data_IF_826278945137
#
_entry.id   IF_826278945137
#
_cell.length_a   1.000
_cell.length_b   1.000
_cell.length_c   1.000
_cell.angle_alpha   90.00
_cell.angle_beta   90.00
_cell.angle_gamma   90.00
#
_symmetry.space_group_name_H-M   'P 1'
#
loop_
_entity.id
_entity.type
_entity.pdbx_description
1 polymer ?
#
# COMPACT_ATOMS: atom_id res chain seq x y z
N UNK A 1 -9.19 22.65 -52.57
CA UNK A 1 -8.94 21.60 -52.27
C UNK A 1 -10.32 21.46 -50.98
N UNK A 2 -11.20 21.14 -51.41
CA UNK A 2 -12.34 20.98 -50.50
C UNK A 2 -12.03 19.42 -49.70
N UNK A 3 -12.29 20.24 -48.10
CA UNK A 3 -11.52 19.03 -47.18
C UNK A 3 -12.99 18.43 -46.96
N UNK A 4 -13.33 16.66 -47.30
CA UNK A 4 -14.30 15.94 -46.64
C UNK A 4 -14.77 15.74 -44.84
N UNK A 5 -15.29 16.42 -44.76
CA UNK A 5 -15.38 16.71 -42.90
C UNK A 5 -16.55 15.27 -42.48
N UNK A 6 -16.47 14.55 -43.31
CA UNK A 6 -17.70 13.28 -42.68
C UNK A 6 -16.97 12.82 -42.19
N UNK A 7 -15.46 12.35 -42.08
CA UNK A 7 -15.04 11.29 -41.27
C UNK A 7 -15.10 11.60 -39.68
N UNK A 8 -15.27 12.99 -39.58
CA UNK A 8 -15.65 13.87 -37.73
C UNK A 8 -16.46 12.76 -37.09
N UNK A 9 -17.55 12.42 -37.39
CA UNK A 9 -18.33 11.69 -36.39
C UNK A 9 -17.69 10.32 -36.06
N UNK A 10 -16.73 9.67 -36.84
CA UNK A 10 -16.13 8.04 -37.10
C UNK A 10 -15.54 8.55 -35.80
N UNK A 11 -14.22 9.08 -35.92
CA UNK A 11 -13.30 10.02 -34.85
C UNK A 11 -13.54 10.23 -33.63
N UNK A 12 -15.19 10.84 -33.16
CA UNK A 12 -15.51 11.36 -32.56
C UNK A 12 -16.15 9.86 -31.28
N UNK A 13 -16.53 8.68 -32.36
CA UNK A 13 -17.24 7.68 -32.07
C UNK A 13 -15.97 6.89 -31.76
N UNK A 14 -15.25 6.71 -32.40
CA UNK A 14 -14.22 6.59 -31.39
C UNK A 14 -13.70 6.36 -30.17
N UNK A 15 -13.29 7.66 -30.35
CA UNK A 15 -12.66 8.33 -29.08
C UNK A 15 -13.50 7.84 -27.96
N UNK A 16 -14.67 8.18 -28.08
CA UNK A 16 -15.92 8.21 -27.17
C UNK A 16 -16.29 6.57 -26.57
N UNK A 17 -15.88 5.68 -27.51
CA UNK A 17 -15.65 4.10 -27.39
C UNK A 17 -14.76 3.69 -26.51
N UNK A 18 -13.37 4.14 -26.67
CA UNK A 18 -11.64 4.13 -26.18
C UNK A 18 -12.00 4.92 -24.76
N UNK A 19 -12.88 6.04 -24.66
CA UNK A 19 -13.22 6.64 -22.95
C UNK A 19 -14.07 5.83 -22.50
N UNK A 20 -15.18 5.19 -23.05
CA UNK A 20 -16.41 4.06 -22.54
C UNK A 20 -15.18 2.92 -21.83
N UNK A 21 -14.49 2.57 -22.77
CA UNK A 21 -13.77 1.42 -22.22
C UNK A 21 -12.73 1.39 -21.26
N UNK A 22 -11.61 2.80 -21.36
CA UNK A 22 -10.93 3.19 -20.51
C UNK A 22 -11.54 2.95 -18.87
N UNK A 23 -12.73 3.59 -19.10
CA UNK A 23 -14.08 4.03 -17.69
C UNK A 23 -14.08 2.91 -17.12
N UNK A 24 -14.21 1.87 -17.56
CA UNK A 24 -14.91 0.22 -17.39
C UNK A 24 -13.68 -0.20 -16.56
N UNK A 25 -11.85 0.02 -17.52
CA UNK A 25 -11.45 -0.77 -16.53
C UNK A 25 -10.77 0.24 -15.60
N UNK A 26 -10.89 1.59 -15.27
CA UNK A 26 -10.48 2.03 -14.27
C UNK A 26 -11.64 1.92 -13.30
N UNK A 27 -12.46 1.02 -12.78
CA UNK A 27 -13.77 0.21 -12.16
C UNK A 27 -13.19 -0.62 -11.53
N UNK A 28 -11.86 -1.30 -12.20
CA UNK A 28 -10.99 -2.90 -11.49
C UNK A 28 -10.05 -2.23 -11.08
N UNK A 29 -9.86 -0.93 -10.37
CA UNK A 29 -9.26 -0.64 -9.63
C UNK A 29 -9.70 -0.89 -8.17
N UNK A 30 -8.71 -1.93 -7.58
CA UNK A 30 -9.54 -2.53 -6.50
C UNK A 30 -10.22 -1.51 -5.27
N UNK A 31 -11.51 -1.68 -5.22
CA UNK A 31 -11.53 -0.93 -3.98
C UNK A 31 -10.82 -1.25 -2.66
N UNK A 32 -10.12 0.07 -2.59
CA UNK A 32 -9.29 0.09 -1.14
C UNK A 32 -10.42 -0.39 -0.17
N UNK A 33 -10.07 -1.32 0.37
CA UNK A 33 -10.37 -2.53 1.67
C UNK A 33 -10.78 -1.37 2.55
N UNK A 34 -12.46 -0.83 2.57
CA UNK A 34 -12.92 -0.64 2.78
C UNK A 34 -12.83 -1.14 4.41
N UNK A 35 -11.62 -1.03 5.26
CA UNK A 35 -11.60 -1.35 6.72
C UNK A 35 -12.96 -0.76 7.42
N UNK A 36 -13.57 -1.56 7.57
CA UNK A 36 -14.87 -1.24 8.39
C UNK A 36 -14.54 -0.84 9.91
N UNK A 37 -13.91 0.49 9.92
CA UNK A 37 -13.62 1.18 11.10
C UNK A 37 -14.56 0.45 11.91
N UNK A 38 -13.57 -0.07 13.64
CA UNK A 38 -13.83 -0.04 14.67
C UNK A 38 -14.60 1.28 15.24
N UNK A 39 -15.72 1.15 16.24
CA UNK A 39 -15.97 2.41 16.94
C UNK A 39 -14.97 2.82 17.40
N UNK A 40 -13.61 2.62 18.12
CA UNK A 40 -12.76 3.12 18.96
C UNK A 40 -11.75 4.05 17.56
N UNK A 41 -11.94 3.78 16.55
CA UNK A 41 -11.21 4.31 15.09
C UNK A 41 -12.44 5.89 15.09
N UNK A 42 -13.65 5.46 14.68
CA UNK A 42 -14.37 6.59 14.74
C UNK A 42 -14.70 7.17 15.93
N UNK A 43 -14.46 7.20 16.97
CA UNK A 43 -14.26 8.13 18.45
C UNK A 43 -12.96 8.96 18.26
N UNK A 44 -11.69 8.30 17.38
CA UNK A 44 -9.94 8.84 17.10
C UNK A 44 -10.56 9.54 16.18
N UNK A 45 -11.30 9.45 15.31
CA UNK A 45 -11.94 10.26 13.82
C UNK A 45 -12.71 11.29 13.84
N UNK A 46 -13.95 11.56 15.33
CA UNK A 46 -14.17 12.47 15.97
C UNK A 46 -12.87 13.50 16.71
N UNK A 47 -12.39 13.11 17.00
CA UNK A 47 -11.13 13.82 17.80
C UNK A 47 -10.28 14.61 16.15
N UNK A 48 -10.48 13.91 15.49
CA UNK A 48 -9.36 14.24 13.97
C UNK A 48 -10.52 15.28 13.17
N UNK A 49 -11.57 14.89 13.43
CA UNK A 49 -12.44 16.34 12.94
C UNK A 49 -12.12 17.73 13.56
N UNK A 50 -11.29 17.67 14.81
CA UNK A 50 -11.23 18.59 15.33
C UNK A 50 -9.64 18.91 15.35
N UNK A 51 -8.76 19.69 14.23
CA UNK A 51 -7.71 20.23 13.59
C UNK A 51 -6.48 19.98 14.24
N UNK A 52 -6.26 18.93 15.36
CA UNK A 52 -5.15 18.79 16.12
C UNK A 52 -4.79 17.69 16.54
N UNK A 53 -4.03 16.81 15.59
CA UNK A 53 -3.42 15.73 15.75
C UNK A 53 -3.20 15.37 17.11
N UNK A 54 -1.50 15.79 17.46
CA UNK A 54 -1.14 15.91 18.89
C UNK A 54 -2.16 15.43 19.72
N UNK A 55 -3.08 16.20 20.38
CA UNK A 55 -4.50 15.47 21.20
C UNK A 55 -4.72 14.43 20.99
N UNK A 56 -5.29 13.43 20.11
CA UNK A 56 -5.50 12.52 19.29
C UNK A 56 -4.24 11.41 20.15
N UNK A 57 -3.18 11.86 19.65
CA UNK A 57 -2.32 10.72 20.17
C UNK A 57 -2.11 10.69 21.78
N UNK A 58 -2.38 11.91 22.76
CA UNK A 58 -2.06 11.70 24.28
C UNK A 58 -3.35 10.43 24.62
N UNK A 59 -4.75 11.16 24.20
CA UNK A 59 -6.27 10.51 23.97
C UNK A 59 -5.83 9.07 23.84
N UNK A 60 -5.23 8.53 22.87
CA UNK A 60 -4.69 7.25 22.38
C UNK A 60 -4.02 6.23 23.11
N UNK A 61 -3.10 6.85 23.45
CA UNK A 61 -1.94 6.28 24.34
C UNK A 61 -2.72 6.02 25.67
N UNK A 62 -3.56 6.81 26.51
CA UNK A 62 -4.63 6.41 27.59
C UNK A 62 -5.23 5.19 27.42
N UNK A 63 -6.15 5.42 26.01
CA UNK A 63 -7.34 4.75 26.20
C UNK A 63 -5.92 2.84 26.22
N UNK A 64 -4.88 3.01 25.21
CA UNK A 64 -4.36 1.56 25.17
C UNK A 64 -3.43 1.16 26.68
N UNK A 65 -3.27 2.19 27.63
CA UNK A 65 -2.99 1.91 28.83
C UNK A 65 -3.89 1.38 29.41
N UNK A 66 -5.40 1.45 29.48
CA UNK A 66 -6.96 1.05 30.02
C UNK A 66 -6.77 -0.26 29.50
N UNK A 67 -6.98 -0.62 28.44
CA UNK A 67 -7.01 -1.87 27.37
C UNK A 67 -5.96 -2.69 26.67
N UNK A 68 -5.12 -2.76 27.70
CA UNK A 68 -3.74 -3.32 27.21
C UNK A 68 -3.93 -4.60 25.61
N UNK A 69 -5.01 -5.03 25.82
CA UNK A 69 -5.28 -6.33 25.32
C UNK A 69 -5.64 -6.10 24.02
N UNK A 70 -6.35 -4.60 23.78
CA UNK A 70 -6.94 -4.54 22.35
C UNK A 70 -6.38 -4.58 21.66
N UNK A 71 -6.42 -5.33 20.98
CA UNK A 71 -5.34 -5.42 19.22
C UNK A 71 -6.12 -4.60 18.43
N UNK A 72 -7.11 -4.03 18.38
CA UNK A 72 -7.39 -3.43 17.35
C UNK A 72 -7.12 -1.39 17.73
N UNK A 73 -6.96 -1.42 19.25
CA UNK A 73 -6.91 0.03 19.45
C UNK A 73 -5.27 0.37 19.49
N UNK A 74 -3.94 -0.74 19.70
CA UNK A 74 -2.68 -0.97 19.06
C UNK A 74 -2.04 -0.79 18.08
N UNK A 75 -3.27 -1.24 17.23
CA UNK A 75 -2.99 -0.75 15.37
C UNK A 75 -3.19 0.23 15.26
N UNK A 76 -4.46 0.94 15.51
CA UNK A 76 -4.85 2.50 15.76
C UNK A 76 -3.64 3.00 15.76
N UNK A 77 -3.16 3.01 17.68
CA UNK A 77 -2.16 3.76 18.28
C UNK A 77 -0.88 3.44 16.69
N UNK A 78 -0.31 2.48 16.37
CA UNK A 78 0.81 2.20 15.29
C UNK A 78 0.38 3.06 13.89
N UNK A 79 -0.74 3.43 13.94
CA UNK A 79 -1.04 4.36 12.55
C UNK A 79 -1.02 5.65 13.11
N UNK A 80 -1.57 5.80 14.23
CA UNK A 80 -1.24 7.25 14.73
C UNK A 80 -0.06 7.83 14.64
N UNK A 81 1.16 7.22 15.24
CA UNK A 81 2.60 7.43 15.55
C UNK A 81 3.20 7.86 13.79
N UNK A 82 2.35 6.35 12.77
CA UNK A 82 3.15 6.80 11.69
C UNK A 82 2.78 7.75 10.77
N UNK A 83 1.43 8.65 11.25
CA UNK A 83 0.76 9.93 10.43
C UNK A 83 2.05 11.20 11.07
N UNK A 84 2.26 10.95 12.35
CA UNK A 84 2.28 11.81 13.55
C UNK A 84 4.37 12.06 12.47
N UNK A 85 4.48 11.05 11.95
CA UNK A 85 6.35 10.87 11.48
C UNK A 85 7.08 9.96 12.82
N UNK A 86 6.80 9.96 13.82
CA UNK A 86 7.10 9.01 15.02
C UNK A 86 7.23 7.42 14.70
N UNK A 87 7.76 7.50 13.34
CA UNK A 87 8.07 6.02 12.79
C UNK A 87 8.50 4.68 13.97
N UNK A 88 10.04 5.16 14.78
CA UNK A 88 10.49 4.52 15.18
C UNK A 88 9.20 3.56 16.28
N UNK A 89 8.19 4.50 16.80
CA UNK A 89 7.23 3.99 17.68
C UNK A 89 6.29 3.31 17.06
N UNK A 90 5.91 3.33 16.23
CA UNK A 90 5.20 2.28 15.51
C UNK A 90 5.65 1.09 14.70
N UNK A 91 7.16 0.98 14.49
CA UNK A 91 7.81 0.04 14.58
C UNK A 91 7.19 -0.82 15.38
N UNK A 92 7.67 0.19 16.89
CA UNK A 92 7.97 -1.09 18.39
C UNK A 92 6.81 -1.83 18.20
N UNK A 93 5.55 -0.70 18.11
CA UNK A 93 4.28 -1.25 18.26
C UNK A 93 3.73 -2.36 16.98
N UNK A 94 3.98 -2.55 16.26
CA UNK A 94 3.39 -3.14 15.27
C UNK A 94 4.42 -4.80 16.03
N UNK A 95 6.17 -4.27 15.85
CA UNK A 95 6.52 -5.95 16.37
C UNK A 95 6.33 -6.14 17.65
N UNK A 96 5.33 -5.76 18.27
CA UNK A 96 5.17 -5.69 19.76
C UNK A 96 4.06 -7.08 19.61
N UNK A 97 3.25 -6.76 19.09
CA UNK A 97 1.33 -7.17 18.32
C UNK A 97 2.00 -7.85 17.47
N UNK A 98 3.13 -8.55 16.83
CA UNK A 98 3.71 -9.58 16.01
C UNK A 98 4.07 -10.88 16.41
N UNK A 99 4.77 -10.24 17.97
CA UNK A 99 5.33 -11.67 18.28
C UNK A 99 4.30 -11.96 19.92
N UNK A 100 2.98 -11.78 19.41
CA UNK A 100 1.99 -12.47 20.10
C UNK A 100 1.91 -13.77 19.39
N UNK A 101 1.47 -14.70 20.15
CA UNK A 101 1.26 -16.28 19.77
C UNK A 101 -0.44 -16.43 19.40
N UNK A 102 -1.27 -15.71 19.44
CA UNK A 102 -2.58 -15.71 19.96
C UNK A 102 -3.37 -14.94 18.41
N UNK A 103 -2.45 -15.11 17.49
CA UNK A 103 -2.86 -14.13 16.20
C UNK A 103 -3.28 -15.23 15.09
N UNK A 104 -4.28 -15.28 14.58
CA UNK A 104 -4.72 -15.95 13.43
C UNK A 104 -3.59 -15.30 12.29
N UNK A 105 -3.42 -16.49 10.90
CA UNK A 105 -3.00 -16.56 9.90
C UNK A 105 -3.06 -14.24 9.76
N UNK A 106 -4.17 -14.55 9.08
CA UNK A 106 -4.79 -13.25 8.27
C UNK A 106 -4.59 -11.81 9.56
N UNK A 107 -4.80 -12.12 10.63
CA UNK A 107 -4.34 -10.95 11.29
C UNK A 107 -2.59 -10.52 11.37
N UNK A 108 -1.98 -11.92 11.60
CA UNK A 108 -0.24 -11.63 11.26
C UNK A 108 -0.15 -11.09 10.44
N UNK A 109 -0.55 -11.53 8.86
CA UNK A 109 -0.36 -10.74 7.53
C UNK A 109 -0.64 -9.54 7.63
N UNK A 110 -1.66 -8.71 8.19
CA UNK A 110 -1.90 -7.65 8.10
C UNK A 110 -0.94 -6.97 9.10
N UNK A 111 -0.84 -7.17 10.13
CA UNK A 111 0.19 -6.49 11.15
C UNK A 111 1.73 -6.05 10.60
N UNK A 112 2.15 -7.91 9.68
CA UNK A 112 3.32 -7.68 8.85
C UNK A 112 3.11 -6.63 7.73
N UNK A 113 1.93 -6.10 7.22
CA UNK A 113 1.69 -5.50 5.81
C UNK A 113 1.60 -4.45 6.72
N UNK A 114 0.88 -3.93 7.85
CA UNK A 114 1.47 -2.55 8.58
C UNK A 114 2.57 -2.32 9.01
N UNK A 115 4.19 -3.20 9.68
CA UNK A 115 4.86 -3.02 10.27
C UNK A 115 5.75 -2.38 8.55
N UNK A 116 5.34 -3.66 7.34
CA UNK A 116 6.28 -3.03 6.29
C UNK A 116 6.23 -1.29 5.87
N UNK A 117 5.06 -0.74 5.69
CA UNK A 117 4.58 0.52 5.73
C UNK A 117 5.04 1.09 6.51
N UNK A 118 5.59 0.94 7.73
CA UNK A 118 6.22 1.61 8.81
C UNK A 118 7.68 1.47 8.44
N UNK A 119 8.44 0.38 7.75
CA UNK A 119 9.51 0.69 7.32
C UNK A 119 10.03 1.51 6.33
N UNK A 120 9.01 1.49 5.07
CA UNK A 120 8.82 2.44 4.26
C UNK A 120 8.92 4.06 4.89
N UNK A 121 8.17 4.29 5.58
CA UNK A 121 8.15 5.75 5.97
C UNK A 121 9.11 6.01 6.42
N UNK A 122 10.08 4.92 7.50
CA UNK A 122 11.28 5.23 7.80
C UNK A 122 12.19 5.07 7.17
N UNK A 123 12.24 4.96 5.52
CA UNK A 123 13.43 4.90 4.90
C UNK A 123 13.91 3.41 5.24
N UNK A 124 13.77 2.66 6.08
CA UNK A 124 14.35 1.06 5.80
C UNK A 124 13.72 0.48 5.17
N UNK A 125 14.29 0.27 3.69
CA UNK A 125 13.93 -0.10 2.70
C UNK A 125 14.20 -1.68 2.51
N UNK A 126 15.36 -2.09 2.91
CA UNK A 126 15.88 -3.78 3.12
C UNK A 126 15.15 -4.09 4.18
N UNK A 127 14.68 -3.56 5.22
CA UNK A 127 13.60 -4.32 6.17
C UNK A 127 11.91 -4.63 5.44
N UNK A 128 11.88 -3.42 4.78
CA UNK A 128 9.89 -3.60 4.47
C UNK A 128 10.21 -4.37 3.34
N UNK A 129 10.96 -5.00 2.72
CA UNK A 129 11.30 -5.63 1.73
C UNK A 129 10.97 -6.96 1.68
N UNK A 130 11.97 -7.31 3.38
CA UNK A 130 12.12 -8.67 3.76
C UNK A 130 11.00 -8.98 4.49
N UNK A 131 9.87 -7.47 4.98
CA UNK A 131 8.57 -8.36 5.45
C UNK A 131 7.73 -8.49 4.41
N UNK A 132 7.66 -7.95 3.22
CA UNK A 132 7.11 -7.96 2.23
C UNK A 132 6.95 -9.05 2.11
N UNK A 133 8.10 -9.59 1.63
CA UNK A 133 8.74 -10.59 1.17
C UNK A 133 8.08 -12.69 2.02
N UNK A 134 7.61 -12.25 3.48
CA UNK A 134 7.53 -12.99 3.99
C UNK A 134 6.14 -13.27 3.68
N UNK A 135 5.36 -12.01 3.40
CA UNK A 135 3.67 -12.50 2.67
C UNK A 135 3.37 -13.20 1.87
N UNK A 136 4.51 -13.75 1.00
CA UNK A 136 4.69 -13.57 -0.48
C UNK A 136 3.31 -15.57 -0.63
N UNK A 137 3.55 -16.33 0.59
CA UNK A 137 3.23 -17.85 0.40
C UNK A 137 1.58 -17.40 0.90
N UNK A 138 1.10 -16.38 1.83
CA UNK A 138 0.07 -15.70 2.37
C UNK A 138 -0.88 -15.25 1.96
N UNK A 139 -1.57 -15.19 2.66
CA UNK A 139 -3.47 -14.64 2.35
C UNK A 139 -3.29 -13.25 1.95
N UNK A 140 -2.14 -12.36 1.95
CA UNK A 140 -2.09 -10.84 1.68
C UNK A 140 -1.00 -11.33 0.59
N UNK A 141 -0.32 -12.35 -0.31
CA UNK A 141 0.50 -12.32 -1.00
C UNK A 141 0.44 -11.41 -2.17
N UNK A 142 -0.94 -11.30 -3.01
CA UNK A 142 -1.02 -10.44 -3.78
C UNK A 142 -0.68 -8.49 -3.83
N UNK A 143 -1.49 -8.67 -2.50
CA UNK A 143 -1.01 -7.06 -1.93
C UNK A 143 0.62 -7.19 -1.69
N UNK A 144 0.89 -8.06 -1.32
CA UNK A 144 2.57 -7.74 -0.52
C UNK A 144 3.24 -7.15 -2.05
N UNK A 145 3.16 -8.13 -2.78
CA UNK A 145 3.98 -8.50 -4.49
C UNK A 145 3.54 -6.92 -5.08
N UNK A 146 2.31 -6.51 -4.98
CA UNK A 146 2.09 -4.63 -5.22
C UNK A 146 2.74 -4.16 -4.88
N UNK A 147 3.00 -4.07 -3.30
CA UNK A 147 3.69 -3.03 -2.39
C UNK A 147 5.21 -3.18 -2.63
N UNK A 148 5.48 -4.57 -2.83
CA UNK A 148 7.46 -4.81 -3.24
C UNK A 148 7.63 -4.10 -4.84
N UNK A 149 6.68 -4.07 -5.29
CA UNK A 149 6.95 -3.76 -6.60
C UNK A 149 7.27 -2.60 -6.87
N UNK A 150 6.16 -1.87 -6.19
CA UNK A 150 6.40 -0.31 -5.95
C UNK A 150 7.52 0.17 -5.22
N UNK A 151 8.12 -0.26 -4.09
CA UNK A 151 8.79 -0.59 -3.60
C UNK A 151 10.40 -0.31 -4.59
N UNK A 152 10.56 -1.35 -5.14
CA UNK A 152 11.56 -1.72 -6.08
C UNK A 152 11.58 -0.69 -7.38
N UNK A 153 10.52 -0.38 -7.41
CA UNK A 153 10.65 1.14 -8.51
C UNK A 153 10.76 2.09 -7.89
N UNK A 154 10.48 2.37 -6.40
CA UNK A 154 10.79 3.52 -6.10
C UNK A 154 12.13 4.03 -5.84
N UNK A 155 13.34 2.71 -5.15
CA UNK A 155 14.47 2.33 -5.14
C UNK A 155 15.28 2.43 -6.19
N UNK A 156 14.76 2.34 -7.51
CA UNK A 156 15.34 2.30 -8.51
C UNK A 156 15.92 0.53 -8.45
N UNK A 157 15.67 -0.33 -7.72
CA UNK A 157 16.05 -1.37 -8.18
C UNK A 157 15.51 -2.16 -9.32
N UNK A 158 16.14 -1.82 -10.91
CA UNK A 158 14.98 -2.46 -11.88
C UNK A 158 15.64 -4.10 -11.84
N UNK A 159 16.21 -4.63 -11.36
CA UNK A 159 16.79 -6.02 -11.43
C UNK A 159 15.23 -6.43 -10.20
N UNK A 160 15.14 -6.20 -9.20
CA UNK A 160 14.09 -6.78 -8.28
C UNK A 160 12.84 -6.71 -9.22
N UNK A 161 12.95 -5.16 -9.10
CA UNK A 161 11.14 -5.20 -10.15
C UNK A 161 10.76 -5.92 -11.59
N UNK A 162 12.18 -6.30 -12.24
CA UNK A 162 11.22 -7.28 -12.82
C UNK A 162 11.41 -8.97 -12.98
N UNK A 163 11.96 -9.14 -12.27
CA UNK A 163 11.66 -10.56 -10.87
C UNK A 163 10.24 -10.45 -10.63
N UNK A 164 10.20 -9.12 -10.26
CA UNK A 164 8.76 -9.40 -9.38
C UNK A 164 7.43 -9.53 -10.30
N UNK A 165 7.62 -8.36 -11.50
CA UNK A 165 7.08 -8.10 -12.42
C UNK A 165 6.39 -9.14 -13.09
N UNK A 166 4.41 -9.25 -13.03
CA UNK A 166 3.81 -10.07 -13.40
C UNK A 166 4.15 -9.88 -14.89
N UNK A 167 4.40 -10.69 -15.79
CA UNK A 167 5.03 -10.89 -17.49
C UNK A 167 3.75 -9.77 -18.02
N UNK A 168 2.14 -9.66 -17.71
CA UNK A 168 1.54 -8.77 -18.92
C UNK A 168 2.27 -7.26 -19.06
N UNK A 169 3.16 -6.77 -17.86
CA UNK A 169 3.45 -5.11 -17.54
C UNK A 169 5.38 -5.20 -17.88
N UNK A 170 5.58 -6.07 -18.50
CA UNK A 170 6.83 -6.42 -18.70
C UNK A 170 7.05 -5.82 -20.68
N UNK A 171 4.98 -6.68 -21.15
CA UNK A 171 5.43 -6.29 -22.30
C UNK A 171 4.58 -4.40 -22.74
N UNK A 172 3.94 -4.15 -22.04
CA UNK A 172 3.64 -2.34 -22.27
C UNK A 172 4.62 -1.33 -21.69
N UNK A 173 5.81 -1.52 -21.08
CA UNK A 173 6.47 -0.72 -20.35
C UNK A 173 7.97 -0.57 -21.24
N UNK A 174 8.00 -1.50 -21.70
CA UNK A 174 9.66 -1.51 -22.83
C UNK A 174 10.78 -2.22 -22.17
N UNK A 175 10.35 -2.66 -20.44
CA UNK A 175 11.19 -2.83 -19.43
C UNK A 175 12.50 -4.13 -20.00
N UNK A 176 11.84 -5.02 -21.00
CA UNK A 176 12.95 -6.01 -21.77
C UNK A 176 13.86 -5.34 -22.30
N UNK A 177 13.79 -4.35 -22.81
CA UNK A 177 15.11 -3.77 -23.34
C UNK A 177 16.05 -2.63 -22.66
N UNK A 178 15.39 -2.35 -21.72
CA UNK A 178 15.57 -1.44 -20.54
C UNK A 178 17.04 -2.69 -19.50
N UNK A 179 15.97 -3.51 -19.03
CA UNK A 179 16.85 -4.34 -18.14
C UNK A 179 17.97 -5.54 -18.81
N UNK A 180 17.27 -5.70 -19.97
CA UNK A 180 18.88 -6.60 -21.15
C UNK A 180 19.91 -5.65 -21.26
N UNK A 181 19.79 -4.63 -21.47
CA UNK A 181 21.19 -3.14 -21.23
C UNK A 181 21.98 -2.94 -20.19
N UNK A 182 21.36 -3.53 -18.79
CA UNK A 182 21.99 -2.92 -17.59
C UNK A 182 22.73 -4.36 -17.26
N UNK A 183 22.10 -5.38 -17.28
CA UNK A 183 22.60 -6.71 -17.04
C UNK A 183 24.15 -7.20 -18.03
N UNK A 184 23.77 -6.59 -19.34
CA UNK A 184 25.15 -7.13 -20.24
C UNK A 184 25.98 -6.02 -19.67
N UNK A 185 26.12 -5.12 -19.26
CA UNK A 185 27.01 -3.90 -18.70
C UNK A 185 27.79 -4.02 -17.36
N UNK A 186 27.43 -5.33 -16.42
CA UNK A 186 28.70 -5.53 -15.63
C UNK A 186 29.40 -6.76 -15.60
#
# INVERSE_FOLDING_TARGET
MEFDFWWLPGAALFFALGWLAARRESSRQHPHHQAVLPEAYLRGLQSLLGEDPLRATDAFTELVRHEPDNLELQIALGHLFRRKGETDRAIRVHQNLLARQDLTAERRAALQRELSLDYIKAGLFDRAEQSLQSLRNGPLADEAQKLRLDLAQRVRDWPLAASIAPHPIIQEHGLTAACCRLSSAS
#
